data_IF_909349927193
#
_entry.id   IF_909349927193
#
_cell.length_a   1.000
_cell.length_b   1.000
_cell.length_c   1.000
_cell.angle_alpha   90.00
_cell.angle_beta   90.00
_cell.angle_gamma   90.00
#
_symmetry.space_group_name_H-M   'P 1'
#
loop_
_entity.id
_entity.type
_entity.pdbx_description
1 polymer ?
#
# COMPACT_ATOMS: atom_id res chain seq x y z
N UNK A 1 12.94 -15.11 -0.90
CA UNK A 1 13.98 -14.54 -0.24
C UNK A 1 14.64 -14.97 0.78
N UNK A 2 16.00 -15.20 0.81
CA UNK A 2 17.01 -15.85 2.30
C UNK A 2 16.72 -14.28 3.06
N UNK A 3 15.78 -15.12 4.43
CA UNK A 3 16.26 -14.52 5.45
C UNK A 3 16.66 -13.99 6.54
N UNK A 4 18.03 -15.03 6.17
CA UNK A 4 19.16 -14.92 6.86
C UNK A 4 20.01 -13.34 6.41
N UNK A 5 19.64 -13.18 5.39
CA UNK A 5 20.48 -11.87 4.72
C UNK A 5 19.98 -10.53 5.88
N UNK A 6 18.66 -10.70 6.37
CA UNK A 6 18.19 -9.58 7.26
C UNK A 6 18.50 -9.62 8.40
N UNK A 7 18.88 -10.47 8.99
CA UNK A 7 19.56 -10.87 10.35
C UNK A 7 20.49 -10.52 10.86
N UNK A 8 20.66 -9.98 12.09
CA UNK A 8 22.23 -9.36 12.71
C UNK A 8 21.74 -9.86 13.88
N UNK A 9 22.93 -10.09 14.26
CA UNK A 9 23.00 -9.95 16.24
C UNK A 9 23.01 -8.72 16.94
N UNK A 10 22.28 -8.61 17.91
CA UNK A 10 22.32 -7.53 18.40
C UNK A 10 23.86 -7.03 19.26
N UNK A 11 24.42 -8.04 19.26
CA UNK A 11 25.95 -8.10 19.59
C UNK A 11 26.79 -7.19 18.41
N UNK A 12 26.51 -7.37 17.25
CA UNK A 12 27.11 -6.75 16.08
C UNK A 12 27.56 -5.39 16.20
N UNK A 13 28.09 -5.05 15.05
CA UNK A 13 28.89 -3.24 15.18
C UNK A 13 28.51 -3.05 14.06
N UNK A 14 28.39 -1.78 13.89
CA UNK A 14 27.83 -0.90 12.96
C UNK A 14 28.51 -1.18 11.33
N UNK A 15 29.51 -1.97 11.04
CA UNK A 15 30.25 -2.49 10.05
C UNK A 15 29.84 -3.24 9.64
N UNK A 16 29.32 -4.56 10.23
CA UNK A 16 28.77 -5.39 10.03
C UNK A 16 27.05 -5.29 9.65
N UNK A 17 26.51 -4.66 10.10
CA UNK A 17 25.19 -4.36 9.40
C UNK A 17 25.28 -3.11 8.32
N UNK A 18 26.07 -2.37 7.99
CA UNK A 18 26.32 -1.70 7.11
C UNK A 18 26.55 -2.76 5.73
N UNK A 19 27.28 -3.47 6.26
CA UNK A 19 28.03 -4.63 5.11
C UNK A 19 26.86 -5.57 4.77
N UNK A 20 25.87 -6.07 5.54
CA UNK A 20 24.68 -6.37 5.04
C UNK A 20 23.71 -5.87 4.95
N UNK A 21 23.65 -4.32 5.44
CA UNK A 21 22.55 -3.57 4.15
C UNK A 21 22.88 -3.88 2.89
N UNK A 22 23.51 -3.66 2.43
CA UNK A 22 24.60 -2.95 1.17
C UNK A 22 24.38 -4.65 0.51
N UNK A 23 24.83 -5.82 1.21
CA UNK A 23 24.15 -7.32 0.41
C UNK A 23 23.16 -7.20 0.03
N UNK A 24 22.10 -7.10 0.90
CA UNK A 24 20.68 -7.13 1.00
C UNK A 24 20.26 -6.10 0.21
N UNK A 25 20.17 -4.85 -0.33
CA UNK A 25 20.05 -3.98 -1.27
C UNK A 25 18.56 -3.09 -0.48
N UNK A 26 18.05 -3.86 0.59
CA UNK A 26 16.52 -2.89 1.12
C UNK A 26 17.07 -1.97 1.92
N UNK A 27 18.19 -1.56 2.46
CA UNK A 27 18.38 -0.56 3.70
C UNK A 27 17.99 -0.86 4.74
N UNK A 28 18.11 -1.80 5.26
CA UNK A 28 17.52 -2.40 6.66
C UNK A 28 18.23 -3.78 7.17
N UNK A 29 18.43 -4.09 8.37
CA UNK A 29 18.55 -5.18 9.07
C UNK A 29 17.76 -5.19 10.38
N UNK A 30 17.67 -6.79 10.74
CA UNK A 30 16.48 -6.81 11.66
C UNK A 30 17.49 -7.25 12.86
N UNK A 31 17.84 -6.81 13.93
CA UNK A 31 18.08 -7.30 15.54
C UNK A 31 17.53 -8.20 15.67
N UNK A 32 18.46 -9.96 15.92
CA UNK A 32 18.07 -10.60 16.83
C UNK A 32 18.57 -11.39 18.24
N UNK A 33 18.15 -11.12 18.82
CA UNK A 33 18.72 -11.60 20.28
C UNK A 33 19.22 -13.10 20.56
N UNK A 34 19.98 -13.39 21.81
CA UNK A 34 20.17 -14.75 21.58
C UNK A 34 19.14 -15.70 21.66
N UNK A 35 17.86 -15.51 21.78
CA UNK A 35 17.04 -16.16 21.62
C UNK A 35 16.23 -16.72 20.22
N UNK A 36 17.08 -15.86 19.21
CA UNK A 36 16.34 -15.81 17.63
C UNK A 36 15.43 -14.98 17.70
N UNK A 37 15.03 -14.23 18.29
CA UNK A 37 14.00 -12.82 18.45
C UNK A 37 14.05 -11.75 18.21
N UNK A 38 12.94 -11.18 17.03
CA UNK A 38 13.32 -9.74 16.52
C UNK A 38 13.14 -9.08 17.76
N UNK A 39 14.08 -7.76 18.05
CA UNK A 39 14.07 -6.85 19.17
C UNK A 39 13.96 -5.78 18.24
N UNK A 40 14.96 -5.61 17.39
CA UNK A 40 14.81 -4.23 16.90
C UNK A 40 14.96 -4.10 15.45
N UNK A 41 15.03 -3.00 14.87
CA UNK A 41 15.56 -2.96 13.38
C UNK A 41 16.42 -1.66 13.17
N UNK A 42 17.18 -1.63 12.31
CA UNK A 42 18.49 -0.88 12.01
C UNK A 42 18.41 -0.43 10.67
N UNK A 43 17.97 1.31 9.57
CA UNK A 43 17.82 1.25 9.03
C UNK A 43 18.82 1.79 8.39
N UNK A 44 19.71 1.93 7.20
CA UNK A 44 21.15 2.58 6.36
C UNK A 44 20.44 4.30 7.06
N UNK A 45 19.40 4.85 7.20
CA UNK A 45 18.79 6.23 7.99
C UNK A 45 19.12 6.35 9.29
N UNK A 46 19.35 5.58 10.08
CA UNK A 46 19.46 5.34 11.95
C UNK A 46 20.70 5.43 11.65
N UNK A 47 21.57 4.94 10.93
CA UNK A 47 23.54 4.46 10.94
C UNK A 47 23.89 5.61 10.88
N UNK A 48 23.06 6.87 9.45
CA UNK A 48 23.38 7.41 8.90
C UNK A 48 23.62 9.24 9.72
N UNK A 49 22.23 9.00 10.60
CA UNK A 49 22.00 10.23 11.57
C UNK A 49 22.81 10.19 12.45
N UNK A 50 23.16 8.65 13.11
CA UNK A 50 24.39 8.47 13.99
C UNK A 50 25.95 8.86 13.81
N UNK A 51 26.26 8.83 12.74
CA UNK A 51 27.52 8.90 12.22
C UNK A 51 27.97 10.41 12.45
N UNK A 52 26.92 10.93 11.59
CA UNK A 52 26.73 12.89 11.70
C UNK A 52 26.88 13.28 13.11
N UNK A 53 26.61 12.14 14.14
CA UNK A 53 26.30 12.71 15.56
C UNK A 53 28.30 12.52 16.03
N UNK A 54 28.65 11.92 15.57
CA UNK A 54 30.20 11.75 15.85
C UNK A 54 30.33 9.91 16.31
N UNK A 55 29.53 9.55 16.35
CA UNK A 55 29.76 8.03 16.97
C UNK A 55 30.07 7.04 15.57
N UNK A 56 30.89 6.19 16.55
CA UNK A 56 32.40 5.67 15.46
C UNK A 56 31.34 4.76 14.47
N UNK A 57 31.92 4.02 13.43
CA UNK A 57 31.04 2.63 13.37
C UNK A 57 31.94 1.69 13.91
N UNK A 58 32.76 1.17 14.30
CA UNK A 58 33.33 -0.11 15.73
C UNK A 58 31.87 -0.07 16.84
N UNK A 59 30.96 0.70 17.19
CA UNK A 59 29.75 0.83 17.80
C UNK A 59 28.82 -0.63 17.80
N UNK A 60 28.75 -1.02 18.85
CA UNK A 60 27.36 -1.69 18.58
C UNK A 60 26.32 -1.36 18.15
N UNK A 61 25.34 -2.31 17.03
CA UNK A 61 24.39 -1.92 16.59
C UNK A 61 23.10 -1.19 17.57
N UNK A 62 22.69 -1.68 18.78
CA UNK A 62 21.96 -1.36 19.68
C UNK A 62 21.74 0.26 20.05
N UNK A 63 23.15 1.07 19.54
CA UNK A 63 23.12 1.99 20.24
C UNK A 63 22.12 3.27 19.02
N UNK A 64 21.78 2.61 18.15
CA UNK A 64 21.36 3.12 16.92
C UNK A 64 19.80 2.42 16.20
N UNK A 65 19.84 0.95 16.85
CA UNK A 65 18.66 0.42 16.32
C UNK A 65 17.46 1.42 17.17
N UNK A 66 16.36 1.10 16.22
CA UNK A 66 14.65 1.13 16.47
C UNK A 66 13.72 -0.07 17.13
N UNK A 67 13.85 -0.15 18.61
CA UNK A 67 13.54 -1.16 19.33
C UNK A 67 11.79 -0.60 18.99
N UNK A 68 10.90 0.60 19.10
CA UNK A 68 9.69 0.89 18.68
C UNK A 68 9.41 0.98 16.88
N UNK A 69 9.57 -0.54 16.77
CA UNK A 69 9.33 -0.85 15.51
C UNK A 69 8.34 -1.46 14.93
N UNK A 70 8.00 -1.20 13.62
CA UNK A 70 6.27 -1.55 13.37
C UNK A 70 6.50 -3.03 12.89
N UNK A 71 5.69 -4.07 13.68
CA UNK A 71 5.90 -5.39 12.75
C UNK A 71 4.41 -5.99 13.35
N UNK A 72 4.33 -7.35 12.90
CA UNK A 72 2.90 -7.79 12.80
C UNK A 72 3.33 -9.65 12.62
N UNK A 73 2.16 -10.34 13.11
CA UNK A 73 2.48 -11.62 13.19
C UNK A 73 1.70 -12.56 11.92
N UNK A 74 2.15 -13.65 11.80
CA UNK A 74 1.65 -14.62 10.53
C UNK A 74 0.64 -14.57 10.70
N UNK A 75 -0.65 -14.66 11.59
CA UNK A 75 -2.23 -14.35 11.95
C UNK A 75 -2.55 -13.13 11.20
N UNK A 76 -1.81 -11.92 11.03
CA UNK A 76 -2.45 -11.17 10.37
C UNK A 76 -2.95 -11.07 9.35
N UNK A 77 -4.34 -10.15 8.87
CA UNK A 77 -4.72 -10.16 7.94
C UNK A 77 -3.85 -9.08 6.89
N UNK A 78 -3.46 -9.94 5.23
CA UNK A 78 -2.80 -8.52 4.42
C UNK A 78 -3.43 -8.00 4.04
N UNK A 79 -4.98 -7.76 4.68
CA UNK A 79 -5.44 -6.24 3.74
C UNK A 79 -4.54 -5.38 5.10
N UNK A 80 -4.51 -5.67 6.15
CA UNK A 80 -4.04 -4.87 7.79
C UNK A 80 -2.63 -4.40 7.07
N UNK A 81 -1.85 -5.10 6.44
CA UNK A 81 -0.33 -4.80 6.40
C UNK A 81 -0.20 -3.56 5.53
N UNK A 82 -1.20 -3.79 4.35
CA UNK A 82 -1.26 -3.09 3.20
C UNK A 82 -1.88 -1.97 3.64
N UNK A 83 -2.54 -1.79 4.41
CA UNK A 83 -2.71 -0.41 4.59
C UNK A 83 -1.84 0.10 5.98
N UNK A 84 -0.43 -0.72 6.75
CA UNK A 84 0.56 0.03 7.30
C UNK A 84 1.62 0.28 6.54
N UNK A 85 1.31 -0.25 5.13
CA UNK A 85 2.75 0.47 4.21
C UNK A 85 2.23 1.79 3.49
N UNK A 86 3.16 2.30 3.45
CA UNK A 86 3.26 4.17 3.19
C UNK A 86 4.19 4.23 3.09
N UNK A 87 4.42 5.98 2.89
CA UNK A 87 5.90 6.10 1.88
C UNK A 87 6.86 6.09 3.22
N UNK A 88 6.79 6.50 4.68
CA UNK A 88 7.51 5.78 5.84
C UNK A 88 7.76 4.63 6.20
N UNK A 89 6.92 4.00 5.98
CA UNK A 89 6.91 2.51 6.60
C UNK A 89 6.91 1.52 5.51
N UNK A 90 8.09 1.42 5.17
CA UNK A 90 8.36 0.48 3.50
C UNK A 90 8.61 -1.26 3.43
N UNK A 91 8.76 -1.26 5.06
CA UNK A 91 8.24 -2.86 5.42
C UNK A 91 8.10 -3.18 6.86
N UNK A 92 7.58 -4.35 6.71
CA UNK A 92 7.31 -4.91 7.94
C UNK A 92 7.16 -6.26 8.55
N UNK A 93 8.27 -6.64 9.01
CA UNK A 93 8.82 -7.81 9.75
C UNK A 93 7.24 -8.77 10.31
N UNK A 94 7.40 -9.84 9.79
CA UNK A 94 6.19 -11.33 10.06
C UNK A 94 7.01 -11.57 11.15
N UNK A 95 6.50 -12.10 11.94
CA UNK A 95 7.29 -13.02 13.46
C UNK A 95 5.90 -13.76 13.48
N UNK A 96 6.45 -14.82 14.63
CA UNK A 96 5.59 -15.56 14.91
C UNK A 96 5.23 -15.52 16.17
N UNK A 97 4.64 -16.10 17.44
CA UNK A 97 4.02 -16.28 18.41
C UNK A 97 5.47 -15.94 19.56
N UNK A 98 6.77 -16.58 19.31
CA UNK A 98 7.54 -16.48 19.81
C UNK A 98 9.01 -15.66 19.52
N UNK A 99 8.17 -14.39 18.52
CA UNK A 99 8.99 -12.97 18.07
C UNK A 99 10.28 -13.54 17.22
N UNK A 100 10.04 -14.84 16.40
CA UNK A 100 10.93 -14.80 15.24
C UNK A 100 10.56 -14.22 14.07
N UNK A 101 11.13 -14.03 13.02
CA UNK A 101 11.26 -14.17 12.06
C UNK A 101 10.73 -14.80 11.67
N UNK A 102 9.50 -14.84 10.27
CA UNK A 102 9.05 -15.55 9.42
C UNK A 102 8.71 -15.36 7.92
N UNK A 103 8.45 -14.02 7.59
CA UNK A 103 8.56 -13.35 6.75
C UNK A 103 8.61 -11.49 7.16
N UNK A 104 9.74 -11.03 5.56
CA UNK A 104 9.26 -10.02 5.70
C UNK A 104 8.34 -8.85 4.30
N UNK A 105 7.18 -8.02 5.07
CA UNK A 105 6.24 -8.20 3.77
C UNK A 105 7.11 -5.99 3.37
N UNK A 106 7.24 -6.23 2.55
CA UNK A 106 7.60 -4.78 1.46
C UNK A 106 6.37 -4.21 0.64
N UNK A 107 6.77 -3.25 0.17
CA UNK A 107 6.15 -2.19 -0.70
C UNK A 107 6.01 -3.02 -2.26
N UNK A 108 6.77 -3.44 -2.21
CA UNK A 108 7.51 -3.80 -3.67
C UNK A 108 7.43 -5.04 -4.16
N UNK A 109 7.54 -5.85 -2.79
CA UNK A 109 7.56 -7.28 -2.85
C UNK A 109 6.76 -8.33 -1.78
N UNK A 110 5.46 -8.34 -2.22
CA UNK A 110 4.39 -9.09 -1.26
C UNK A 110 4.92 -10.11 -1.19
N UNK A 111 5.02 -11.27 -0.57
CA UNK A 111 5.51 -12.54 -0.39
C UNK A 111 4.17 -13.35 -0.82
N UNK A 112 4.31 -14.23 -1.83
CA UNK A 112 3.29 -15.06 -2.07
C UNK A 112 3.41 -16.27 -1.97
N UNK A 113 2.54 -16.99 -1.06
CA UNK A 113 2.50 -18.03 -0.52
C UNK A 113 2.34 -18.62 -1.84
N UNK A 114 2.71 -20.15 -2.11
CA UNK A 114 1.73 -20.67 -3.40
C UNK A 114 0.40 -20.41 -3.61
N UNK A 115 -0.27 -20.36 -2.63
CA UNK A 115 -2.17 -20.57 -2.71
C UNK A 115 -2.33 -18.74 -2.97
N UNK A 116 -1.72 -18.13 -2.92
CA UNK A 116 -2.09 -16.44 -3.01
C UNK A 116 -2.27 -16.07 -3.90
N UNK A 117 -3.12 -15.38 -4.24
CA UNK A 117 -4.06 -14.21 -4.95
C UNK A 117 -3.11 -13.01 -5.19
N UNK A 118 -2.95 -12.62 -6.05
CA UNK A 118 -2.33 -11.49 -6.79
C UNK A 118 -2.87 -10.33 -6.15
N UNK A 119 -2.66 -9.31 -5.34
CA UNK A 119 -2.90 -8.31 -5.49
C UNK A 119 -2.42 -6.97 -5.79
N UNK A 120 -3.26 -5.66 -6.01
CA UNK A 120 -3.04 -4.11 -6.03
C UNK A 120 -3.25 -3.69 -5.15
N UNK A 121 -2.99 -2.77 -4.60
CA UNK A 121 -3.42 -1.61 -3.81
C UNK A 121 -3.28 0.17 -4.65
N UNK A 122 -4.21 0.71 -4.31
CA UNK A 122 -4.27 2.18 -5.07
C UNK A 122 -4.53 3.34 -4.02
N UNK A 123 -4.15 4.48 -3.76
CA UNK A 123 -4.70 5.51 -3.38
C UNK A 123 -4.47 6.46 -4.19
N UNK A 124 -5.61 7.30 -3.42
CA UNK A 124 -5.81 9.18 -4.96
C UNK A 124 -6.07 10.08 -3.52
N UNK A 125 -5.43 10.98 -3.70
CA UNK A 125 -5.84 12.03 -2.88
C UNK A 125 -7.00 12.79 -3.38
N UNK A 126 -7.71 13.19 -1.66
CA UNK A 126 -8.53 14.37 -2.43
C UNK A 126 -7.78 16.08 -2.81
N UNK A 127 -8.63 16.87 -3.44
CA UNK A 127 -8.35 18.10 -3.58
C UNK A 127 -9.10 18.98 -2.47
N UNK A 128 -8.54 20.32 -2.52
CA UNK A 128 -9.75 21.81 -2.18
C UNK A 128 -9.21 22.76 -3.19
N UNK A 129 -10.47 23.04 -3.97
CA UNK A 129 -10.57 24.27 -4.77
C UNK A 129 -10.34 25.02 -4.44
N UNK A 130 -9.41 26.17 -4.36
CA UNK A 130 -8.95 27.74 -3.57
C UNK A 130 -10.07 28.91 -4.66
N UNK A 131 -10.56 28.58 -6.37
CA UNK A 131 -11.15 29.46 -6.38
C UNK A 131 -11.16 28.86 -8.06
N UNK A 132 -11.83 29.41 -9.10
CA UNK A 132 -12.32 28.64 -10.04
C UNK A 132 -13.22 26.98 -10.22
N UNK A 133 -13.93 26.47 -9.31
CA UNK A 133 -14.44 25.60 -9.35
C UNK A 133 -15.66 25.74 -9.82
N UNK A 134 -15.64 24.40 -10.85
CA UNK A 134 -16.98 24.50 -12.04
C UNK A 134 -16.63 25.27 -13.39
N UNK A 135 -15.64 25.99 -13.41
CA UNK A 135 -15.20 26.54 -14.83
C UNK A 135 -14.28 25.57 -15.67
N UNK A 136 -13.80 24.23 -14.98
CA UNK A 136 -13.34 23.60 -15.42
C UNK A 136 -14.91 22.07 -16.32
N UNK A 137 -15.50 22.86 -15.90
CA UNK A 137 -16.82 21.85 -16.37
C UNK A 137 -17.12 22.20 -18.06
N UNK A 138 -17.55 21.49 -18.93
CA UNK A 138 -17.88 21.23 -20.76
C UNK A 138 -18.52 22.63 -20.58
N UNK A 139 -19.96 22.25 -19.76
CA UNK A 139 -20.66 23.53 -20.05
C UNK A 139 -20.06 24.93 -19.90
N UNK A 140 -18.97 25.05 -19.23
CA UNK A 140 -18.54 26.52 -19.40
C UNK A 140 -17.44 26.58 -19.92
N UNK A 141 -16.52 26.08 -20.12
CA UNK A 141 -15.11 25.92 -20.63
C UNK A 141 -15.53 25.81 -22.41
N UNK A 142 -17.14 25.53 -22.91
CA UNK A 142 -16.80 25.64 -24.45
C UNK A 142 -17.43 26.85 -24.71
N UNK A 143 -17.76 27.73 -23.85
CA UNK A 143 -17.95 29.28 -24.42
C UNK A 143 -17.12 30.00 -23.98
N UNK A 144 -16.23 30.10 -22.81
CA UNK A 144 -15.23 30.64 -21.88
C UNK A 144 -13.98 30.08 -21.67
N UNK A 145 -12.60 30.78 -21.49
CA UNK A 145 -11.55 29.72 -21.13
C UNK A 145 -11.90 29.79 -19.29
N UNK A 146 -11.51 28.38 -18.81
CA UNK A 146 -11.80 28.66 -17.60
C UNK A 146 -10.38 27.82 -16.98
N UNK A 147 -10.71 28.78 -15.71
CA UNK A 147 -9.14 28.17 -14.47
C UNK A 147 -9.58 27.81 -12.91
N UNK A 148 -8.44 27.15 -12.65
CA UNK A 148 -9.01 26.75 -11.71
C UNK A 148 -7.43 26.32 -10.33
N UNK A 149 -8.22 26.96 -9.54
CA UNK A 149 -6.75 26.92 -8.51
C UNK A 149 -6.75 25.87 -7.29
N UNK A 150 -6.28 24.97 -6.94
CA UNK A 150 -6.62 24.06 -6.28
C UNK A 150 -5.07 23.41 -6.01
N UNK A 151 -5.20 22.63 -4.73
CA UNK A 151 -4.02 21.77 -4.37
C UNK A 151 -4.76 20.27 -3.49
N UNK A 152 -3.95 19.03 -3.54
CA UNK A 152 -4.22 17.83 -2.96
C UNK A 152 -4.00 18.55 -1.74
N UNK A 153 -4.53 17.48 -1.15
CA UNK A 153 -4.57 17.10 0.63
C UNK A 153 -4.19 15.57 1.33
N UNK A 154 -3.87 15.43 2.20
CA UNK A 154 -3.52 13.87 2.95
C UNK A 154 -4.20 13.02 3.15
N UNK A 155 -6.10 13.50 2.70
CA UNK A 155 -6.51 12.37 2.59
C UNK A 155 -7.44 12.15 1.50
N UNK A 156 -7.41 10.78 1.51
CA UNK A 156 -7.12 9.39 0.40
C UNK A 156 -8.39 8.73 0.17
N UNK A 157 -8.71 8.27 -0.85
CA UNK A 157 -9.62 7.06 -1.06
C UNK A 157 -8.61 5.87 -1.53
N UNK A 158 -8.54 4.86 -1.10
CA UNK A 158 -8.24 3.68 -0.69
C UNK A 158 -8.51 2.90 -1.46
N UNK A 159 -8.02 1.54 -2.35
CA UNK A 159 -8.39 1.04 -3.16
C UNK A 159 -7.69 -0.51 -2.84
N UNK A 160 -8.15 -1.75 -2.87
CA UNK A 160 -7.20 -3.10 -3.14
C UNK A 160 -8.10 -4.16 -3.69
N UNK A 161 -7.43 -4.47 -4.72
CA UNK A 161 -8.06 -5.33 -5.64
C UNK A 161 -7.01 -6.60 -5.36
N UNK A 162 -8.01 -7.57 -4.83
CA UNK A 162 -7.23 -9.08 -4.62
C UNK A 162 -7.82 -9.65 -6.12
N UNK A 163 -7.10 -10.81 -6.95
CA UNK A 163 -7.50 -11.23 -7.92
C UNK A 163 -8.37 -12.58 -7.55
N UNK A 164 -8.94 -13.09 -8.18
CA UNK A 164 -9.53 -14.29 -8.35
C UNK A 164 -9.26 -15.38 -9.20
N UNK A 165 -9.09 -16.56 -8.50
CA UNK A 165 -8.89 -18.26 -9.64
C UNK A 165 -10.46 -17.91 -10.42
N UNK A 166 -10.82 -17.73 -9.70
CA UNK A 166 -12.61 -18.06 -10.39
C UNK A 166 -13.05 -16.39 -10.97
N UNK A 167 -14.38 -16.60 -11.96
CA UNK A 167 -14.65 -15.46 -12.59
C UNK A 167 -15.73 -14.73 -11.54
N UNK A 168 -15.78 -14.84 -10.51
CA UNK A 168 -16.33 -14.22 -9.60
C UNK A 168 -16.32 -12.75 -9.13
N UNK A 169 -16.69 -11.61 -8.68
CA UNK A 169 -16.60 -10.42 -8.58
C UNK A 169 -17.24 -10.18 -7.79
N UNK A 170 -16.88 -9.64 -6.39
CA UNK A 170 -16.73 -9.33 -4.76
C UNK A 170 -16.54 -7.71 -4.17
N UNK A 171 -17.46 -6.78 -3.81
CA UNK A 171 -17.30 -5.63 -4.02
C UNK A 171 -17.37 -5.56 -2.83
N UNK A 172 -16.45 -5.16 -2.36
CA UNK A 172 -17.22 -4.47 -0.41
C UNK A 172 -16.47 -2.31 -0.66
N UNK A 173 -17.77 -2.00 0.15
CA UNK A 173 -17.36 -0.32 -0.06
C UNK A 173 -17.52 -0.19 1.64
N UNK A 174 -16.80 0.18 2.41
CA UNK A 174 -16.68 0.72 4.06
C UNK A 174 -17.48 1.71 3.94
N UNK A 175 -17.21 2.98 2.95
CA UNK A 175 -17.92 4.49 2.94
C UNK A 175 -19.34 4.06 2.41
N UNK A 176 -20.15 2.86 2.04
CA UNK A 176 -21.25 2.86 1.76
C UNK A 176 -21.51 1.93 2.63
N UNK A 177 -21.05 1.34 3.54
CA UNK A 177 -21.39 0.40 4.40
C UNK A 177 -22.13 -0.82 3.54
N UNK A 178 -21.87 -1.39 2.45
CA UNK A 178 -22.01 -2.27 1.76
C UNK A 178 -21.25 -3.19 0.85
N UNK A 179 -21.61 -4.41 0.70
CA UNK A 179 -21.04 -5.70 -0.19
C UNK A 179 -22.04 -6.54 -1.04
N UNK A 180 -21.25 -6.06 -2.17
CA UNK A 180 -22.07 -7.47 -3.27
C UNK A 180 -21.42 -8.36 -4.30
N UNK A 181 -22.04 -9.41 -4.26
CA UNK A 181 -21.28 -10.41 -5.42
C UNK A 181 -22.40 -10.74 -6.61
N UNK A 182 -21.41 -11.47 -7.16
CA UNK A 182 -21.26 -11.61 -8.81
C UNK A 182 -21.30 -12.71 -8.75
N UNK A 183 -21.53 -13.48 -10.14
CA UNK A 183 -20.88 -14.91 -10.54
C UNK A 183 -19.70 -14.21 -11.81
N UNK A 184 -20.68 -13.07 -12.47
CA UNK A 184 -19.71 -12.94 -13.54
C UNK A 184 -19.71 -10.85 -13.83
N UNK A 185 -18.74 -10.90 -14.30
CA UNK A 185 -19.08 -9.19 -15.08
C UNK A 185 -20.68 -8.81 -15.49
N UNK A 186 -20.71 -10.24 -16.71
CA UNK A 186 -22.46 -9.64 -17.19
C UNK A 186 -23.65 -9.64 -15.87
N UNK A 187 -23.20 -10.05 -14.79
CA UNK A 187 -24.21 -10.17 -13.70
C UNK A 187 -23.95 -8.51 -13.18
N UNK A 188 -22.40 -8.37 -13.17
CA UNK A 188 -22.22 -6.82 -12.57
C UNK A 188 -22.99 -5.96 -12.84
N UNK A 189 -22.77 -6.09 -14.44
CA UNK A 189 -23.51 -4.74 -15.54
C UNK A 189 -24.62 -4.86 -15.37
N UNK A 190 -25.43 -5.87 -15.11
CA UNK A 190 -26.98 -5.49 -15.07
C UNK A 190 -27.71 -5.34 -13.96
N UNK A 191 -26.66 -4.68 -12.93
CA UNK A 191 -27.28 -4.91 -11.43
C UNK A 191 -27.29 -3.14 -11.55
N UNK A 192 -28.85 -3.31 -10.90
CA UNK A 192 -29.37 -1.82 -10.45
C UNK A 192 -29.44 -1.32 -9.19
N UNK A 193 -28.45 -1.22 -8.51
CA UNK A 193 -27.76 -0.60 -7.23
C UNK A 193 -26.69 0.82 -6.65
N UNK A 194 -26.26 0.65 -5.92
CA UNK A 194 -25.40 1.64 -5.22
C UNK A 194 -24.24 1.77 -5.83
N UNK A 195 -23.90 0.89 -6.65
CA UNK A 195 -22.33 0.39 -7.46
C UNK A 195 -22.07 1.47 -8.50
N UNK A 196 -22.99 1.82 -9.21
CA UNK A 196 -23.30 2.72 -10.63
C UNK A 196 -21.47 3.12 -11.13
N UNK A 197 -21.12 3.40 -10.26
CA UNK A 197 -20.01 4.64 -10.20
C UNK A 197 -18.73 3.62 -10.77
N UNK A 198 -18.75 2.25 -9.85
CA UNK A 198 -17.78 1.07 -10.16
C UNK A 198 -18.12 0.23 -11.09
N UNK A 199 -19.64 0.07 -11.26
CA UNK A 199 -19.78 -0.77 -12.45
C UNK A 199 -19.55 0.12 -14.03
N UNK A 200 -19.53 1.37 -13.98
CA UNK A 200 -19.00 2.31 -15.45
C UNK A 200 -17.58 1.62 -15.17
N UNK A 201 -16.84 2.18 -14.31
CA UNK A 201 -15.02 1.84 -14.61
C UNK A 201 -15.03 0.24 -15.09
N UNK A 202 -15.45 -0.54 -14.59
CA UNK A 202 -15.33 -1.87 -14.53
C UNK A 202 -15.80 -2.36 -15.96
N UNK A 203 -16.94 -1.59 -16.89
CA UNK A 203 -17.79 -1.69 -18.04
C UNK A 203 -16.39 -1.50 -19.33
N UNK A 204 -15.56 -0.32 -18.66
CA UNK A 204 -14.53 0.25 -19.69
C UNK A 204 -13.70 -0.38 -19.40
N UNK A 205 -13.14 -0.68 -18.32
CA UNK A 205 -11.64 -1.54 -18.02
C UNK A 205 -12.08 -3.07 -19.15
N UNK A 206 -13.27 -3.62 -18.81
CA UNK A 206 -13.65 -4.74 -19.10
C UNK A 206 -12.55 -6.03 -18.51
N UNK A 207 -12.07 -6.30 -17.24
CA UNK A 207 -11.29 -7.73 -16.62
C UNK A 207 -11.52 -8.69 -17.45
N UNK A 208 -10.99 -9.71 -17.65
CA UNK A 208 -10.75 -10.71 -18.31
C UNK A 208 -10.64 -12.19 -17.32
N UNK A 209 -10.85 -11.34 -15.87
CA UNK A 209 -10.26 -12.51 -14.40
C UNK A 209 -11.71 -11.91 -13.28
N UNK A 210 -12.04 -13.05 -12.76
CA UNK A 210 -12.73 -12.32 -11.55
C UNK A 210 -11.60 -11.76 -10.48
N UNK A 211 -12.32 -11.21 -9.21
CA UNK A 211 -11.58 -10.04 -8.22
C UNK A 211 -12.58 -9.75 -7.32
N UNK A 212 -11.66 -9.70 -6.13
CA UNK A 212 -12.37 -8.65 -5.03
C UNK A 212 -11.72 -7.40 -4.85
N UNK A 213 -12.84 -6.59 -4.67
CA UNK A 213 -12.72 -4.96 -4.84
C UNK A 213 -12.88 -4.45 -3.02
N UNK A 214 -11.88 -3.83 -2.80
CA UNK A 214 -12.21 -3.37 -1.17
C UNK A 214 -12.32 -2.02 -1.24
N UNK A 215 -13.20 -0.62 -0.68
CA UNK A 215 -13.29 0.29 -1.22
C UNK A 215 -13.07 1.05 0.04
N UNK A 216 -12.10 1.83 0.51
CA UNK A 216 -12.64 3.00 2.00
C UNK A 216 -11.80 4.56 1.17
N UNK A 217 -12.21 4.78 2.21
CA UNK A 217 -11.81 6.42 2.22
C UNK A 217 -11.50 7.41 3.72
N UNK A 218 -10.76 8.42 3.41
CA UNK A 218 -10.21 8.97 5.15
C UNK A 218 -11.44 10.02 5.49
N UNK A 219 -12.12 10.15 4.30
CA UNK A 219 -13.33 11.36 4.63
C UNK A 219 -14.56 10.92 4.33
N UNK A 220 -15.70 11.65 4.72
CA UNK A 220 -17.01 11.45 4.90
C UNK A 220 -17.37 11.39 3.07
N UNK A 221 -18.73 10.62 2.53
CA UNK A 221 -19.20 10.59 1.35
C UNK A 221 -19.58 12.24 1.57
N UNK A 222 -20.07 12.95 0.27
CA UNK A 222 -21.29 13.91 0.14
C UNK A 222 -19.71 15.53 0.44
N UNK A 223 -18.50 14.83 1.33
CA UNK A 223 -17.71 16.41 1.82
C UNK A 223 -17.70 17.27 0.59
N UNK A 224 -17.82 17.64 -0.70
CA UNK A 224 -17.44 18.21 -1.32
C UNK A 224 -16.21 18.43 -2.01
N UNK A 225 -15.68 17.30 -1.67
CA UNK A 225 -13.35 17.17 -2.37
C UNK A 225 -13.56 16.17 -3.46
N UNK A 226 -14.93 16.14 -4.24
CA UNK A 226 -14.44 15.53 -5.46
C UNK A 226 -14.70 14.19 -5.39
N UNK A 227 -14.83 13.51 -4.13
CA UNK A 227 -14.65 11.92 -3.81
C UNK A 227 -15.06 10.99 -4.77
N UNK A 228 -16.36 10.87 -5.81
CA UNK A 228 -16.37 10.35 -6.97
C UNK A 228 -15.42 10.30 -7.95
N UNK A 229 -14.60 11.21 -8.28
CA UNK A 229 -13.57 11.08 -9.08
C UNK A 229 -12.35 10.57 -8.38
N UNK A 230 -11.93 10.70 -7.20
CA UNK A 230 -10.86 10.25 -6.39
C UNK A 230 -11.14 8.58 -6.53
N UNK A 231 -12.11 8.18 -5.88
CA UNK A 231 -12.45 6.53 -5.79
C UNK A 231 -11.96 6.33 -7.04
N UNK A 232 -12.60 6.73 -8.42
CA UNK A 232 -12.81 6.34 -9.88
C UNK A 232 -11.24 6.16 -9.67
N UNK A 233 -10.54 7.06 -9.53
CA UNK A 233 -8.93 7.08 -9.94
C UNK A 233 -8.16 6.04 -8.87
N UNK A 234 -8.44 5.94 -7.68
CA UNK A 234 -7.96 5.06 -7.34
C UNK A 234 -8.29 3.60 -7.39
N UNK A 235 -9.48 3.41 -7.95
CA UNK A 235 -9.89 1.82 -8.66
C UNK A 235 -9.27 1.69 -9.92
N UNK A 236 -9.11 2.62 -11.08
CA UNK A 236 -8.43 2.49 -12.05
C UNK A 236 -6.55 2.17 -11.79
N UNK A 237 -6.05 2.94 -11.17
CA UNK A 237 -4.94 2.49 -10.81
C UNK A 237 -4.59 0.92 -9.87
N UNK A 238 -5.34 0.84 -9.21
CA UNK A 238 -5.32 -1.18 -8.98
C UNK A 238 -5.52 -1.74 -10.56
N UNK A 239 -6.42 -1.35 -11.28
CA UNK A 239 -6.55 -2.64 -12.66
C UNK A 239 -5.67 -2.44 -13.46
N UNK A 240 -4.95 -0.89 -13.32
CA UNK A 240 -3.82 -0.51 -14.31
C UNK A 240 -2.44 -1.52 -13.61
N UNK A 241 -2.36 -1.89 -12.49
CA UNK A 241 -1.51 -2.98 -12.12
C UNK A 241 -1.26 -4.38 -12.84
N UNK A 242 -2.44 -4.61 -13.20
CA UNK A 242 -2.72 -6.00 -14.05
C UNK A 242 -2.65 -5.95 -15.34
N UNK A 243 -2.58 -4.99 -16.42
CA UNK A 243 -2.86 -4.62 -17.60
C UNK A 243 -1.60 -4.71 -18.12
N UNK A 244 -1.39 -6.46 -19.55
CA UNK A 244 -0.04 -6.06 -19.77
C UNK A 244 0.56 -5.13 -21.13
N UNK A 245 -0.03 -4.06 -21.46
CA UNK A 245 0.26 -3.23 -22.26
C UNK A 245 0.81 -1.81 -20.97
N UNK A 246 0.90 -2.13 -19.69
CA UNK A 246 1.32 -0.66 -18.53
C UNK A 246 3.03 -0.41 -18.90
N UNK A 247 2.86 0.68 -19.76
CA UNK A 247 4.51 1.42 -20.07
C UNK A 247 4.23 1.34 -18.36
N UNK A 248 6.26 1.16 -18.19
CA UNK A 248 6.56 1.77 -16.89
C UNK A 248 6.89 3.18 -17.00
N UNK A 249 6.96 4.27 -16.49
CA UNK A 249 6.92 5.43 -16.21
C UNK A 249 8.55 5.14 -15.52
#
# INVERSE_FOLDING_TARGET
>A
MILEEFKIKETANLVEAIDKIEKNHKGFVLLENSKEQIVGVLTDGDIRRKLISNIGVEKLVDSCANYEFIKAYSDTPRELLLKKLDDHIKFIPILNKKNRLVDIFFRDYIPLNKEDKVYARSKSPVRISFGGGGSDTYSYFKNANGAVINSTISLFSHSLLKLRLDKKIHIHSADLNDSVHFKDIKELLNYDGNFNLIKSVIQTINPSFGFELYLDSDYPISSGLGGSAVVLSSIIGCFNEFRNDRKKV
#
